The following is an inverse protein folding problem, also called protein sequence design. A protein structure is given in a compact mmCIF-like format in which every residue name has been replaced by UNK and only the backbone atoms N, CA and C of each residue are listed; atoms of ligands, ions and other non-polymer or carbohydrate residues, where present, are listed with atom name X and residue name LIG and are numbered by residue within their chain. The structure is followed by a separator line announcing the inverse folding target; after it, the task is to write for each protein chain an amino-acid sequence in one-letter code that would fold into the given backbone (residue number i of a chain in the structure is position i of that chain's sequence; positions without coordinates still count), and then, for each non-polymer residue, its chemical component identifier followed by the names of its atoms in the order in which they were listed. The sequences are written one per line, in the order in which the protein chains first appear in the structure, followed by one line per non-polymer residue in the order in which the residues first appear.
data_IF_790206558303
#
_entry.id   IF_790206558303
#
_cell.length_a   1.000
_cell.length_b   1.000
_cell.length_c   1.000
_cell.angle_alpha   90.00
_cell.angle_beta   90.00
_cell.angle_gamma   90.00
#
_symmetry.space_group_name_H-M   'P 1'
#
loop_
_entity.id
_entity.type
_entity.pdbx_description
1 polymer ?
#
# COMPACT_ATOMS: atom_id res chain seq x y z
N UNK A 1 9.96 -14.56 -16.12
CA UNK A 1 9.90 -13.66 -16.76
C UNK A 1 10.53 -12.12 -15.62
N UNK A 2 11.49 -11.38 -16.13
CA UNK A 2 11.53 -10.34 -15.58
C UNK A 2 11.63 -8.55 -16.23
N UNK A 3 11.31 -7.74 -15.57
CA UNK A 3 10.84 -6.47 -16.01
C UNK A 3 9.98 -6.86 -16.76
N UNK A 4 8.79 -6.89 -16.21
CA UNK A 4 7.62 -7.30 -17.53
C UNK A 4 6.56 -7.09 -16.89
N UNK A 5 5.38 -6.15 -17.49
CA UNK A 5 4.23 -6.22 -16.85
C UNK A 5 3.26 -6.65 -17.58
N UNK A 6 2.48 -7.29 -17.21
CA UNK A 6 1.44 -8.13 -18.07
C UNK A 6 0.08 -7.04 -17.74
N UNK A 7 -0.75 -7.02 -19.14
CA UNK A 7 -1.57 -5.91 -19.18
C UNK A 7 -2.79 -7.44 -19.03
N UNK A 8 -4.07 -6.48 -18.34
CA UNK A 8 -5.34 -7.35 -18.35
C UNK A 8 -5.25 -7.64 -16.85
N UNK A 9 -6.56 -8.45 -16.44
CA UNK A 9 -7.25 -8.92 -15.38
C UNK A 9 -6.05 -9.20 -14.35
N UNK A 10 -5.57 -9.08 -12.97
CA UNK A 10 -4.37 -9.20 -12.35
C UNK A 10 -4.47 -10.68 -11.62
N UNK A 11 -6.38 -11.58 -12.01
CA UNK A 11 -6.58 -12.65 -11.34
C UNK A 11 -6.16 -13.39 -12.55
N UNK A 12 -5.95 -13.43 -13.27
CA UNK A 12 -5.44 -14.19 -14.70
C UNK A 12 -3.99 -13.74 -15.04
N UNK A 13 -3.39 -12.72 -15.24
CA UNK A 13 -2.20 -12.63 -15.21
C UNK A 13 -1.03 -12.60 -14.23
N UNK A 14 -1.66 -12.92 -13.18
CA UNK A 14 -0.99 -13.33 -12.11
C UNK A 14 -0.48 -15.17 -12.10
N UNK A 15 -1.45 -15.75 -12.77
CA UNK A 15 -1.05 -17.05 -13.19
C UNK A 15 -0.07 -17.56 -14.46
N UNK A 16 0.41 -16.51 -14.95
CA UNK A 16 1.37 -16.73 -16.23
C UNK A 16 3.06 -16.32 -15.72
N UNK A 17 3.32 -15.57 -14.22
CA UNK A 17 4.76 -15.94 -13.45
C UNK A 17 4.79 -17.33 -13.82
N UNK A 18 6.14 -16.92 -14.00
CA UNK A 18 6.72 -18.87 -13.75
C UNK A 18 7.65 -18.70 -12.63
N UNK A 19 8.31 -17.12 -12.74
CA UNK A 19 9.52 -16.92 -11.79
C UNK A 19 8.95 -16.25 -9.97
N UNK A 20 9.40 -16.84 -9.07
CA UNK A 20 9.17 -15.66 -7.97
C UNK A 20 9.86 -14.40 -7.44
N UNK A 21 8.66 -13.92 -6.65
CA UNK A 21 9.45 -12.59 -6.13
C UNK A 21 9.44 -12.59 -4.61
N UNK A 22 10.50 -12.28 -4.39
CA UNK A 22 10.74 -11.87 -3.26
C UNK A 22 9.68 -10.98 -2.10
N UNK A 23 9.26 -9.45 -2.91
CA UNK A 23 8.32 -8.80 -2.32
C UNK A 23 7.23 -8.38 -2.97
N UNK A 24 6.13 -8.42 -2.70
CA UNK A 24 5.21 -7.96 -2.89
C UNK A 24 5.15 -6.39 -2.89
N UNK A 25 4.85 -4.92 -3.10
CA UNK A 25 4.41 -3.83 -2.80
C UNK A 25 3.30 -3.29 -3.57
N UNK A 26 1.81 -3.18 -2.97
CA UNK A 26 1.19 -2.85 -3.48
C UNK A 26 -0.52 -1.53 -3.63
N UNK A 27 -0.93 -1.59 -3.87
CA UNK A 27 -1.95 -0.47 -3.63
C UNK A 27 -3.15 -0.92 -4.16
N UNK A 28 -3.95 -1.84 -3.73
CA UNK A 28 -5.25 -2.16 -4.64
C UNK A 28 -6.06 -0.84 -5.20
N UNK A 29 -6.98 -1.05 -5.75
CA UNK A 29 -8.01 -0.20 -6.24
C UNK A 29 -9.40 -0.21 -4.75
N UNK A 30 -9.09 1.37 -4.46
CA UNK A 30 -10.30 1.08 -3.17
C UNK A 30 -11.48 1.30 -3.12
N UNK A 31 -12.44 0.18 -2.35
CA UNK A 31 -13.73 0.21 -2.40
C UNK A 31 -14.17 1.31 -2.59
N UNK A 32 -15.30 1.29 -3.67
CA UNK A 32 -16.82 2.68 -3.45
C UNK A 32 -15.59 3.91 -4.05
N UNK A 33 -14.17 3.67 -4.27
CA UNK A 33 -13.72 5.03 -4.52
C UNK A 33 -13.64 5.96 -5.72
N UNK A 34 -13.05 4.71 -6.87
CA UNK A 34 -13.19 5.39 -8.32
C UNK A 34 -13.58 4.09 -9.05
N UNK A 35 -14.32 4.83 -10.56
CA UNK A 35 -14.78 4.02 -11.73
C UNK A 35 -13.70 4.81 -12.17
N UNK A 36 -12.81 3.47 -13.06
CA UNK A 36 -11.76 3.89 -13.94
C UNK A 36 -12.22 3.37 -15.37
N UNK A 37 -13.75 3.33 -15.55
CA UNK A 37 -14.09 3.03 -17.34
C UNK A 37 -15.05 1.64 -17.41
N UNK A 38 -15.61 1.10 -16.60
CA UNK A 38 -16.95 0.73 -16.57
C UNK A 38 -16.52 -1.35 -16.98
N UNK A 39 -15.47 -1.77 -17.19
CA UNK A 39 -15.66 -3.27 -17.54
C UNK A 39 -16.32 -4.27 -16.35
N UNK A 40 -16.89 -5.23 -16.44
CA UNK A 40 -17.52 -5.94 -14.99
C UNK A 40 -16.35 -6.25 -14.29
N UNK A 41 -14.83 -6.73 -15.02
CA UNK A 41 -13.63 -7.17 -14.13
C UNK A 41 -13.00 -6.18 -12.90
N UNK A 42 -13.22 -5.21 -13.08
CA UNK A 42 -12.82 -3.61 -12.22
C UNK A 42 -13.02 -4.45 -11.25
N UNK A 43 -12.21 -4.14 -9.91
CA UNK A 43 -12.32 -4.56 -8.59
C UNK A 43 -12.33 -2.96 -7.78
N UNK A 44 -13.10 -2.94 -7.13
CA UNK A 44 -13.30 -1.64 -6.05
C UNK A 44 -15.18 -0.96 -6.68
N UNK A 45 -15.52 -1.66 -7.25
CA UNK A 45 -16.93 -1.51 -7.48
C UNK A 45 -18.10 -2.72 -6.94
N UNK A 46 -17.51 -3.42 -6.53
CA UNK A 46 -18.24 -4.63 -5.42
C UNK A 46 -19.50 -3.99 -4.35
N UNK A 47 -20.63 -4.72 -4.90
CA UNK A 47 -21.97 -4.01 -4.01
C UNK A 47 -21.66 -4.08 -2.49
N UNK A 48 -21.20 -5.06 -2.15
CA UNK A 48 -20.72 -4.74 -0.45
C UNK A 48 -19.20 -4.62 -0.23
N UNK A 49 -18.64 -4.03 1.05
CA UNK A 49 -17.41 -4.60 1.53
C UNK A 49 -16.94 -5.97 1.80
N UNK A 50 -18.04 -6.37 1.90
CA UNK A 50 -17.76 -8.25 2.48
C UNK A 50 -17.81 -8.35 0.73
N UNK A 51 -17.70 -8.51 -0.10
CA UNK A 51 -17.87 -8.81 -1.58
C UNK A 51 -16.33 -8.36 -2.32
N UNK A 52 -15.95 -7.35 -1.63
CA UNK A 52 -14.78 -6.58 -1.69
C UNK A 52 -13.46 -7.43 -0.97
N UNK A 53 -13.32 -7.76 0.18
CA UNK A 53 -12.60 -8.03 0.98
C UNK A 53 -12.26 -9.52 0.47
N UNK A 54 -13.71 -10.49 0.03
CA UNK A 54 -13.62 -11.80 -0.88
C UNK A 54 -12.27 -11.54 -2.32
N UNK A 55 -12.89 -10.97 -3.13
CA UNK A 55 -12.16 -10.81 -4.24
C UNK A 55 -10.71 -10.45 -3.70
N UNK A 56 -10.84 -9.18 -2.55
CA UNK A 56 -9.18 -8.90 -2.41
C UNK A 56 -8.49 -10.41 -1.78
N UNK A 57 -8.69 -11.31 -1.17
CA UNK A 57 -8.11 -12.49 -0.54
C UNK A 57 -8.09 -13.33 -1.69
N UNK A 58 -8.89 -13.75 -2.94
CA UNK A 58 -8.58 -14.28 -3.73
C UNK A 58 -7.70 -13.93 -4.86
N UNK A 59 -7.44 -12.21 -4.99
CA UNK A 59 -6.22 -11.68 -5.64
C UNK A 59 -4.92 -12.42 -4.73
N UNK A 60 -4.96 -11.89 -3.33
CA UNK A 60 -3.89 -12.32 -2.63
C UNK A 60 -3.33 -13.45 -2.48
N UNK A 61 -3.88 -14.72 -2.53
CA UNK A 61 -3.58 -16.22 -2.57
C UNK A 61 -2.59 -16.29 -3.91
N UNK A 62 -3.08 -15.55 -5.04
CA UNK A 62 -2.54 -15.96 -5.96
C UNK A 62 -1.44 -14.88 -5.73
N UNK A 63 -1.08 -13.96 -5.42
CA UNK A 63 0.40 -13.37 -5.07
C UNK A 63 1.27 -14.16 -4.20
N UNK A 64 0.23 -14.80 -3.23
CA UNK A 64 0.69 -15.30 -2.02
C UNK A 64 1.79 -16.97 -2.91
N UNK A 65 0.69 -17.23 -4.21
CA UNK A 65 1.94 -18.29 -4.86
C UNK A 65 2.81 -17.56 -6.15
N UNK A 66 3.02 -16.65 -6.13
CA UNK A 66 4.03 -15.90 -6.76
C UNK A 66 5.01 -15.68 -5.99
N UNK A 67 5.04 -15.86 -4.39
CA UNK A 67 5.94 -15.47 -3.80
C UNK A 67 7.15 -16.62 -3.69
N UNK A 68 8.35 -15.96 -3.15
CA UNK A 68 9.00 -17.24 -2.41
C UNK A 68 8.57 -17.51 -1.16
N UNK A 69 9.32 -18.68 -0.45
CA UNK A 69 8.36 -18.87 1.05
C UNK A 69 9.11 -18.01 2.20
N UNK A 70 9.96 -17.36 1.79
CA UNK A 70 10.67 -15.98 3.05
C UNK A 70 9.82 -14.81 1.96
N UNK A 71 8.78 -14.55 1.26
CA UNK A 71 8.48 -13.53 0.85
C UNK A 71 7.44 -12.56 1.70
N UNK A 72 7.25 -11.55 1.48
CA UNK A 72 6.69 -10.50 1.96
C UNK A 72 5.46 -9.83 0.98
N UNK A 73 4.44 -9.25 1.84
CA UNK A 73 3.99 -8.16 0.97
C UNK A 73 3.59 -7.08 1.74
N UNK A 74 3.63 -5.87 1.58
CA UNK A 74 3.71 -4.72 1.78
C UNK A 74 2.38 -3.70 1.04
N UNK A 75 0.73 -4.17 2.29
CA UNK A 75 -0.18 -3.38 1.52
C UNK A 75 -0.64 -2.40 1.66
N UNK A 76 -0.54 -0.92 0.73
CA UNK A 76 -1.24 -0.18 1.15
C UNK A 76 -2.49 0.08 0.65
N UNK A 77 -3.49 0.48 1.93
CA UNK A 77 -4.65 0.72 2.01
C UNK A 77 -5.43 1.54 2.68
N UNK A 78 -6.46 2.77 2.13
CA UNK A 78 -6.98 3.70 2.87
C UNK A 78 -8.79 3.07 2.44
N UNK A 79 -9.03 3.88 3.70
CA UNK A 79 -10.29 3.83 4.62
C UNK A 79 -11.58 4.93 3.44
N UNK A 80 -12.77 4.02 3.68
CA UNK A 80 -13.57 5.48 3.31
C UNK A 80 -14.99 5.07 4.63
N UNK A 81 -15.75 6.39 4.18
CA UNK A 81 -17.39 6.46 4.67
C UNK A 81 -18.22 6.04 4.51
N UNK A 82 -19.07 5.42 4.83
CA UNK A 82 -20.40 4.88 4.22
C UNK A 82 -21.35 6.25 4.05
N UNK A 83 -21.76 6.45 2.84
CA UNK A 83 -22.63 7.63 2.49
C UNK A 83 -23.59 6.96 1.03
N UNK A 84 -24.06 6.90 2.09
CA UNK A 84 -26.14 6.40 0.80
C UNK A 84 -26.74 7.71 0.99
N UNK A 85 -26.71 7.84 -0.78
CA UNK A 85 -27.85 8.91 -1.29
C UNK A 85 -29.17 8.50 -2.13
N UNK A 86 -29.81 8.82 -1.59
CA UNK A 86 -31.44 8.45 -2.03
C UNK A 86 -31.82 8.89 -3.05
N UNK A 87 -31.14 9.79 -3.65
CA UNK A 87 -31.80 10.30 -5.26
C UNK A 87 -30.96 10.65 -5.96
N UNK A 88 -29.51 9.97 -5.85
CA UNK A 88 -28.38 9.65 -7.07
C UNK A 88 -27.98 11.33 -7.09
N UNK A 89 -28.07 12.18 -6.57
CA UNK A 89 -27.52 13.53 -6.56
C UNK A 89 -26.28 13.63 -6.02
N UNK A 90 -25.41 13.62 -7.48
CA UNK A 90 -24.12 13.95 -7.30
C UNK A 90 -23.97 15.54 -6.84
N UNK A 91 -23.35 15.98 -5.55
CA UNK A 91 -23.10 17.26 -5.83
C UNK A 91 -22.03 17.40 -6.73
N UNK A 92 -22.31 18.21 -8.01
CA UNK A 92 -21.21 18.79 -9.05
C UNK A 92 -19.88 19.31 -8.19
N UNK A 93 -18.93 18.51 -7.86
CA UNK A 93 -17.73 19.12 -7.42
C UNK A 93 -17.24 20.00 -8.40
N UNK A 94 -17.05 21.30 -8.49
CA UNK A 94 -16.90 22.36 -9.65
C UNK A 94 -15.53 22.50 -9.13
N UNK A 95 -15.18 21.70 -10.23
CA UNK A 95 -13.18 21.71 -10.20
C UNK A 95 -13.17 22.92 -11.36
N UNK A 96 -13.49 24.07 -10.93
CA UNK A 96 -13.13 25.01 -11.67
C UNK A 96 -11.71 25.14 -12.06
N UNK A 97 -11.43 24.34 -13.06
CA UNK A 97 -10.32 24.54 -14.33
C UNK A 97 -10.32 23.93 -15.56
N UNK A 98 -10.99 23.77 -16.63
CA UNK A 98 -10.84 23.73 -17.92
C UNK A 98 -10.46 22.06 -18.32
N UNK A 99 -10.47 20.87 -17.85
CA UNK A 99 -10.35 19.94 -18.37
C UNK A 99 -11.77 18.70 -18.53
N UNK A 100 -12.09 19.24 -19.71
CA UNK A 100 -12.86 18.45 -20.02
C UNK A 100 -13.26 16.86 -20.58
N UNK A 101 -12.54 16.13 -20.24
CA UNK A 101 -11.63 15.14 -20.65
C UNK A 101 -11.82 13.48 -19.78
N UNK A 102 -12.22 13.69 -18.62
CA UNK A 102 -12.41 12.38 -17.64
C UNK A 102 -13.59 12.09 -17.04
N UNK A 103 -14.54 11.58 -17.52
CA UNK A 103 -15.61 11.39 -16.34
C UNK A 103 -15.49 10.52 -14.94
N UNK A 104 -15.07 11.54 -14.15
CA UNK A 104 -14.91 11.08 -12.86
C UNK A 104 -16.45 10.62 -12.29
N UNK A 105 -17.04 9.84 -12.32
CA UNK A 105 -17.74 9.49 -11.94
C UNK A 105 -17.25 8.74 -10.27
N UNK A 106 -17.56 9.15 -9.16
CA UNK A 106 -17.59 8.47 -7.95
C UNK A 106 -18.96 7.10 -8.37
N UNK A 107 -18.56 6.45 -8.15
CA UNK A 107 -19.21 5.03 -7.76
C UNK A 107 -20.62 5.45 -7.14
N UNK A 108 -21.86 5.47 -8.31
CA UNK A 108 -23.39 5.59 -7.21
C UNK A 108 -23.67 4.27 -6.38
N UNK A 109 -23.61 3.73 -5.34
CA UNK A 109 -24.12 3.16 -4.40
C UNK A 109 -25.70 3.48 -4.24
N UNK A 110 -25.97 3.12 -4.97
CA UNK A 110 -27.69 3.32 -4.97
C UNK A 110 -28.44 2.37 -3.56
N UNK A 111 -27.52 1.13 -3.52
CA UNK A 111 -28.39 0.20 -2.49
C UNK A 111 -27.87 0.19 -1.13
N UNK A 112 -28.41 0.25 -0.45
CA UNK A 112 -28.44 0.52 1.04
C UNK A 112 -27.58 -0.99 1.76
N UNK A 113 -26.17 -0.53 2.09
CA UNK A 113 -25.63 -1.61 2.47
C UNK A 113 -25.95 -2.31 3.96
N UNK A 114 -25.85 -3.59 4.72
CA UNK A 114 -26.82 -3.66 5.22
C UNK A 114 -25.78 -4.01 6.32
N UNK A 115 -26.53 -3.45 7.61
CA UNK A 115 -24.99 -3.40 8.87
C UNK A 115 -24.39 -2.40 8.54
N UNK A 116 -24.74 -1.30 7.94
CA UNK A 116 -23.69 0.03 7.80
C UNK A 116 -24.96 1.23 8.16
N UNK A 117 -24.23 1.96 9.25
CA UNK A 117 -25.54 3.41 9.12
C UNK A 117 -24.59 4.64 8.36
N UNK A 118 -25.03 5.06 8.05
CA UNK A 118 -24.98 6.63 7.19
C UNK A 118 -24.02 7.11 8.15
N UNK A 119 -22.58 7.67 7.73
CA UNK A 119 -21.31 8.39 8.06
C UNK A 119 -20.18 7.15 8.72
N UNK A 120 -21.02 5.91 8.89
CA UNK A 120 -19.85 5.38 9.55
C UNK A 120 -18.31 4.98 8.59
N UNK A 121 -17.79 4.68 9.59
CA UNK A 121 -15.95 4.27 8.84
C UNK A 121 -16.76 2.83 8.39
N UNK A 122 -16.38 2.69 7.05
CA UNK A 122 -16.11 1.09 6.75
C UNK A 122 -15.48 0.23 7.18
N UNK A 123 -13.94 0.29 7.76
CA UNK A 123 -13.33 -0.35 8.19
C UNK A 123 -12.51 -1.53 7.40
N UNK A 124 -12.20 -0.71 5.78
CA UNK A 124 -11.87 -2.04 4.92
C UNK A 124 -10.35 -2.16 4.90
N UNK A 125 -9.27 -1.50 5.34
CA UNK A 125 -8.26 -1.53 5.97
C UNK A 125 -8.23 -3.10 6.76
N UNK A 126 -8.56 -2.87 8.10
CA UNK A 126 -8.99 -3.79 8.98
C UNK A 126 -9.38 -4.94 8.93
N UNK A 127 -10.29 -4.69 8.04
CA UNK A 127 -11.35 -6.01 7.51
C UNK A 127 -10.65 -6.84 6.05
N UNK A 128 -9.96 -6.34 5.31
CA UNK A 128 -8.69 -6.80 4.99
C UNK A 128 -7.93 -7.46 5.61
N UNK A 129 -7.01 -6.79 6.05
CA UNK A 129 -5.58 -7.49 7.08
C UNK A 129 -6.40 -8.87 8.11
N UNK A 130 -7.45 -8.79 8.51
CA UNK A 130 -8.08 -10.12 9.58
C UNK A 130 -8.21 -10.98 8.50
N UNK A 131 -8.91 -10.74 7.16
CA UNK A 131 -9.05 -11.74 6.28
C UNK A 131 -8.30 -12.20 5.60
N UNK A 132 -7.34 -11.71 5.35
CA UNK A 132 -5.61 -12.05 5.18
C UNK A 132 -5.04 -12.93 5.93
N UNK A 133 -5.32 -12.68 7.31
CA UNK A 133 -4.43 -13.29 8.45
C UNK A 133 -5.28 -14.89 8.51
N UNK A 134 -6.90 -14.88 8.22
CA UNK A 134 -7.46 -15.60 8.33
C UNK A 134 -7.37 -16.89 7.29
N UNK A 135 -6.76 -16.04 6.14
CA UNK A 135 -6.15 -17.25 4.96
C UNK A 135 -4.95 -17.54 4.75
N UNK A 136 -4.33 -17.86 5.95
CA UNK A 136 -2.70 -18.06 6.31
C UNK A 136 -2.15 -17.47 6.26
N UNK A 137 -1.96 -15.92 6.22
CA UNK A 137 -0.72 -14.49 5.75
C UNK A 137 -0.61 -14.71 7.62
N UNK A 138 0.60 -14.57 7.75
CA UNK A 138 1.38 -13.91 8.70
C UNK A 138 1.17 -12.26 8.91
N UNK A 139 -0.20 -11.88 9.72
CA UNK A 139 0.20 -10.28 10.09
C UNK A 139 0.82 -9.60 10.85
N UNK A 140 2.19 -9.20 9.97
CA UNK A 140 3.44 -8.68 11.37
C UNK A 140 3.32 -7.62 11.57
N UNK A 141 2.90 -6.93 10.88
CA UNK A 141 2.82 -5.14 11.73
C UNK A 141 1.91 -3.82 10.41
N UNK A 142 0.82 -3.37 11.60
CA UNK A 142 0.40 -2.45 10.97
C UNK A 142 1.56 -0.61 10.92
N UNK A 143 1.30 0.08 10.04
CA UNK A 143 1.99 1.31 9.59
C UNK A 143 1.42 2.14 9.54
N UNK A 144 1.77 3.47 9.47
CA UNK A 144 0.61 4.67 9.54
C UNK A 144 1.60 5.16 8.09
N UNK A 145 1.16 5.41 7.09
CA UNK A 145 1.33 6.21 6.55
C UNK A 145 0.90 8.09 6.97
N UNK A 146 1.42 8.78 7.87
CA UNK A 146 1.12 10.29 7.94
C UNK A 146 1.36 11.16 6.74
N UNK A 147 0.28 12.13 6.21
CA UNK A 147 0.45 12.83 4.82
C UNK A 147 -0.04 13.88 5.91
N UNK A 148 1.22 14.89 6.17
CA UNK A 148 1.60 16.21 6.46
C UNK A 148 0.90 17.35 5.58
N UNK A 149 0.44 16.70 4.25
CA UNK A 149 -0.54 17.75 3.08
C UNK A 149 -1.72 16.81 2.73
N UNK A 150 -2.68 16.77 4.11
CA UNK A 150 -3.79 15.94 3.62
C UNK A 150 -5.16 16.87 2.86
N UNK A 151 -5.59 16.31 1.64
CA UNK A 151 -6.50 16.87 0.93
C UNK A 151 -7.51 17.71 2.21
N UNK A 152 -8.05 19.17 2.39
CA UNK A 152 -8.87 19.52 2.55
C UNK A 152 -10.14 18.85 2.64
N UNK A 153 -10.88 18.28 3.97
CA UNK A 153 -12.03 17.86 4.42
C UNK A 153 -13.21 18.71 4.71
N UNK A 154 -14.29 19.46 4.07
CA UNK A 154 -15.05 20.21 4.63
C UNK A 154 -16.02 19.49 5.80
N UNK A 155 -15.80 18.72 6.62
CA UNK A 155 -16.51 17.81 7.51
C UNK A 155 -15.82 18.67 9.21
N UNK A 156 -17.50 18.85 9.65
CA UNK A 156 -17.53 19.26 11.21
C UNK A 156 -17.66 18.54 12.40
N UNK A 157 -17.52 17.15 12.12
CA UNK A 157 -18.19 16.38 13.14
C UNK A 157 -17.11 15.13 13.36
N UNK A 158 -16.21 15.32 12.46
CA UNK A 158 -15.23 14.28 13.15
C UNK A 158 -13.86 15.06 12.44
N UNK A 159 -12.48 15.03 12.46
CA UNK A 159 -10.67 15.51 12.45
C UNK A 159 -11.16 14.93 10.90
N UNK A 160 -9.97 15.52 10.41
CA UNK A 160 -9.59 15.19 8.49
C UNK A 160 -8.77 13.73 8.50
N UNK A 161 -9.06 13.15 7.73
CA UNK A 161 -8.26 11.62 7.67
C UNK A 161 -7.25 12.53 6.82
N UNK A 162 -6.26 12.48 7.65
CA UNK A 162 -4.74 12.49 7.33
C UNK A 162 -3.20 11.23 7.24
N UNK A 163 -4.36 10.27 7.27
CA UNK A 163 -3.34 8.61 7.04
C UNK A 163 -3.90 7.56 6.17
N UNK A 164 -3.43 7.01 5.65
CA UNK A 164 -3.66 5.54 5.58
C UNK A 164 -2.56 4.60 6.09
N UNK A 165 -2.83 3.38 5.77
CA UNK A 165 -2.13 1.90 6.47
C UNK A 165 -1.14 1.30 5.26
N UNK A 166 -0.30 1.05 5.87
CA UNK A 166 0.58 0.11 5.17
C UNK A 166 0.42 -1.46 6.26
N UNK A 167 -0.22 -2.31 5.41
CA UNK A 167 0.30 -3.24 6.12
C UNK A 167 1.32 -4.63 5.86
N UNK A 168 2.26 -5.00 7.03
CA UNK A 168 3.28 -5.79 6.21
C UNK A 168 2.65 -7.10 6.69
N UNK A 169 2.17 -7.82 5.82
CA UNK A 169 2.39 -9.59 5.47
C UNK A 169 3.43 -10.15 5.39
N UNK A 170 3.45 -11.49 5.79
CA UNK A 170 4.57 -12.39 5.44
C UNK A 170 3.68 -14.00 4.90
N UNK A 171 4.17 -14.53 4.03
CA UNK A 171 3.74 -15.93 4.07
C UNK A 171 4.05 -16.66 4.49
N UNK A 172 5.44 -17.08 5.61
CA UNK A 172 5.61 -17.81 6.69
C UNK A 172 5.78 -17.29 8.01
N UNK A 173 6.34 -17.87 8.77
CA UNK A 173 6.68 -17.18 10.66
C UNK A 173 8.28 -16.38 10.03
N UNK A 174 9.14 -17.37 9.37
CA UNK A 174 10.17 -16.62 9.13
C UNK A 174 10.18 -16.53 7.73
N UNK A 175 10.86 -15.25 7.40
CA UNK A 175 10.88 -14.06 6.49
C UNK A 175 11.86 -13.44 5.90
N UNK A 176 12.33 -12.87 4.82
CA UNK A 176 13.13 -11.98 5.02
C UNK A 176 12.99 -10.56 4.82
N UNK A 177 13.92 -9.80 6.09
CA UNK A 177 13.38 -8.74 6.38
C UNK A 177 14.87 -8.25 6.89
N UNK A 178 15.62 -7.05 5.96
CA UNK A 178 16.22 -6.50 6.05
C UNK A 178 16.19 -4.87 6.88
N UNK A 179 16.59 -5.30 7.97
CA UNK A 179 15.92 -4.28 9.17
C UNK A 179 17.29 -3.33 9.14
N UNK A 180 18.28 -3.34 8.83
CA UNK A 180 19.55 -2.31 8.51
C UNK A 180 19.38 -1.54 7.38
N UNK A 181 18.71 -1.88 6.30
CA UNK A 181 18.45 -1.32 5.23
C UNK A 181 18.11 0.07 5.12
N UNK A 182 16.91 -0.51 6.34
CA UNK A 182 15.57 0.76 6.58
C UNK A 182 16.24 1.87 8.00
N UNK A 183 16.74 1.95 8.96
CA UNK A 183 17.05 1.94 9.92
C UNK A 183 17.40 3.57 9.47
N UNK A 184 16.67 4.48 10.88
CA UNK A 184 16.59 6.03 11.00
C UNK A 184 17.94 6.47 12.11
N UNK A 185 18.58 7.53 11.62
CA UNK A 185 19.11 8.38 12.53
C UNK A 185 18.67 8.27 14.05
N UNK A 186 19.61 7.60 14.95
CA UNK A 186 19.03 7.66 16.57
C UNK A 186 19.30 9.19 16.87
N UNK A 187 18.15 9.64 17.71
CA UNK A 187 18.64 11.20 18.92
C UNK A 187 20.03 10.79 19.45
N UNK A 188 20.59 11.63 19.47
CA UNK A 188 21.91 11.49 20.11
C UNK A 188 21.41 12.11 21.53
N UNK A 189 21.32 11.07 22.49
CA UNK A 189 21.12 11.39 23.93
C UNK A 189 22.36 12.14 25.08
N UNK A 190 23.80 12.17 24.16
CA UNK A 190 24.49 12.65 24.70
C UNK A 190 25.11 11.59 25.67
N UNK A 191 26.28 11.64 26.52
CA UNK A 191 26.79 11.01 27.56
C UNK A 191 25.83 10.78 28.99
N UNK A 192 24.78 11.25 29.08
CA UNK A 192 24.32 11.28 30.18
C UNK A 192 24.32 9.56 30.92
N UNK A 193 25.35 9.90 32.00
CA UNK A 193 25.25 9.24 33.13
C UNK A 193 23.54 8.94 33.92
N UNK A 194 23.47 7.53 33.62
CA UNK A 194 22.41 6.96 34.14
C UNK A 194 22.65 6.01 35.09
N UNK A 195 23.85 6.23 35.64
CA UNK A 195 24.28 5.01 36.76
C UNK A 195 23.41 5.96 38.16
N UNK A 196 22.58 6.86 38.07
CA UNK A 196 21.86 7.33 39.06
C UNK A 196 20.57 7.35 38.55
N UNK A 197 20.11 6.93 37.57
CA UNK A 197 18.00 7.19 37.48
C UNK A 197 17.40 6.94 38.76
N UNK A 198 16.35 7.32 38.82
CA UNK A 198 15.35 7.33 40.04
C UNK A 198 14.58 5.77 39.88
N UNK A 199 15.04 4.76 39.11
CA UNK A 199 14.75 4.00 38.93
C UNK A 199 15.45 2.53 39.86
N UNK A 200 16.59 2.91 40.61
CA UNK A 200 17.63 2.03 41.17
C UNK A 200 16.82 1.91 42.78
N UNK A 201 15.51 1.21 42.81
CA UNK A 201 15.12 1.44 43.79
C UNK A 201 15.82 -0.10 44.62
N UNK A 202 16.70 -0.05 45.58
CA UNK A 202 17.36 -1.23 46.29
C UNK A 202 16.27 -2.53 46.53
N UNK A 203 15.76 -3.16 46.02
CA UNK A 203 14.99 -4.03 45.97
C UNK A 203 14.04 -5.00 44.71
N UNK A 204 14.17 -3.74 43.71
CA UNK A 204 13.16 -4.26 42.78
C UNK A 204 13.89 -5.55 42.02
N UNK A 205 15.05 -6.41 41.99
CA UNK A 205 15.10 -7.63 41.49
C UNK A 205 15.62 -7.00 39.98
N UNK A 206 15.41 -5.82 39.46
CA UNK A 206 16.21 -5.74 38.08
C UNK A 206 17.51 -5.08 37.82
N UNK A 207 17.93 -6.00 37.43
CA UNK A 207 19.25 -5.54 37.50
C UNK A 207 19.49 -4.77 35.93
N UNK A 208 20.24 -3.69 36.44
CA UNK A 208 20.75 -2.19 35.02
C UNK A 208 20.66 -3.12 33.54
N UNK A 209 19.87 -2.29 33.49
CA UNK A 209 20.14 -2.85 31.39
C UNK A 209 21.59 -2.07 31.27
N UNK A 210 22.55 -3.24 30.83
CA UNK A 210 23.93 -2.87 30.52
C UNK A 210 23.47 -2.28 28.83
N UNK A 211 22.68 -2.14 28.35
CA UNK A 211 22.63 -1.62 26.82
C UNK A 211 22.45 0.02 27.12
N UNK A 212 22.29 0.21 27.80
CA UNK A 212 22.00 1.64 28.06
C UNK A 212 23.06 2.81 27.87
N UNK A 213 24.11 2.55 27.99
CA UNK A 213 25.58 2.83 28.04
C UNK A 213 26.23 3.20 26.64
N UNK A 214 25.60 2.30 25.64
CA UNK A 214 26.52 2.79 24.52
C UNK A 214 25.25 3.43 23.00
N UNK A 215 26.07 4.62 23.01
CA UNK A 215 25.22 5.29 21.98
C UNK A 215 25.35 4.75 20.47
N UNK A 216 23.93 4.81 20.26
CA UNK A 216 23.53 4.13 19.07
C UNK A 216 23.57 5.23 17.65
N UNK A 217 24.36 5.39 16.57
CA UNK A 217 24.39 6.42 15.57
C UNK A 217 22.61 5.88 14.36
N UNK A 218 22.36 4.98 14.62
CA UNK A 218 21.01 4.60 14.13
C UNK A 218 20.08 3.60 15.09
N UNK A 219 18.85 3.66 14.64
CA UNK A 219 17.84 2.89 15.41
C UNK A 219 17.11 2.10 14.60
N UNK A 220 16.14 1.27 14.91
CA UNK A 220 15.38 0.42 13.71
C UNK A 220 14.39 1.67 13.31
N UNK A 221 13.51 1.68 12.20
CA UNK A 221 12.43 2.68 11.86
C UNK A 221 11.39 2.59 12.25
N UNK A 222 10.89 3.22 12.87
CA UNK A 222 9.36 3.42 13.70
C UNK A 222 8.29 3.22 12.71
N UNK A 223 7.17 2.97 13.23
CA UNK A 223 5.64 2.44 12.27
C UNK A 223 5.03 3.55 12.13
N UNK A 224 5.30 5.11 12.11
CA UNK A 224 4.68 6.24 11.87
C UNK A 224 5.53 6.94 10.92
N UNK A 225 5.44 7.51 9.65
CA UNK A 225 5.77 7.07 8.68
C UNK A 225 4.98 8.59 8.10
N UNK A 226 5.96 9.95 8.25
CA UNK A 226 5.59 11.47 7.58
C UNK A 226 5.81 11.64 6.36
N UNK A 227 5.03 11.67 5.07
CA UNK A 227 5.81 11.74 3.74
C UNK A 227 4.14 12.49 3.08
N UNK A 228 4.81 13.53 2.37
CA UNK A 228 4.07 14.16 1.62
C UNK A 228 3.22 13.81 0.44
N UNK A 229 2.26 14.05 -0.20
CA UNK A 229 1.94 13.18 -0.75
C UNK A 229 1.94 14.55 -2.48
N UNK A 230 2.98 13.87 -3.44
CA UNK A 230 3.87 14.18 -4.50
C UNK A 230 2.73 14.85 -5.58
N UNK A 231 1.93 15.51 -6.18
CA UNK A 231 0.93 15.72 -7.76
C UNK A 231 1.56 15.42 -8.29
N UNK A 232 1.42 14.23 -9.35
CA UNK A 232 2.17 13.83 -10.31
C UNK A 232 1.29 14.84 -11.24
N UNK A 233 2.21 15.19 -12.33
CA UNK A 233 1.58 16.02 -13.31
C UNK A 233 1.23 15.90 -14.46
N UNK A 234 1.52 14.38 -14.61
CA UNK A 234 1.01 13.45 -16.11
C UNK A 234 -0.52 13.22 -15.98
N UNK A 235 -1.11 12.47 -15.30
CA UNK A 235 -2.48 11.73 -15.05
C UNK A 235 -2.68 12.22 -13.66
N UNK A 236 -4.32 12.01 -13.61
CA UNK A 236 -5.05 12.07 -12.60
C UNK A 236 -5.28 10.72 -12.18
N UNK A 237 -4.12 10.05 -11.83
CA UNK A 237 -4.24 8.72 -11.02
C UNK A 237 -3.40 8.70 -9.08
N UNK A 238 -4.23 8.57 -8.09
CA UNK A 238 -3.74 8.53 -7.45
C UNK A 238 -2.84 6.99 -6.78
N UNK A 239 -1.42 7.84 -6.90
CA UNK A 239 -0.25 7.12 -6.67
C UNK A 239 0.52 7.52 -5.44
N UNK A 240 0.61 6.21 -4.74
CA UNK A 240 1.86 6.47 -4.16
C UNK A 240 3.15 7.03 -4.18
N UNK A 241 3.55 7.83 -3.16
CA UNK A 241 5.04 8.46 -3.36
C UNK A 241 6.19 7.30 -3.42
N UNK A 242 7.04 7.24 -4.44
CA UNK A 242 8.30 7.06 -4.12
C UNK A 242 8.76 6.79 -2.98
N UNK A 243 8.89 7.31 -2.02
CA UNK A 243 9.47 7.89 -0.50
C UNK A 243 9.06 6.88 0.19
N UNK A 244 7.47 6.63 -0.11
CA UNK A 244 6.24 5.61 0.51
C UNK A 244 6.96 4.01 0.62
N UNK A 245 7.50 3.63 -0.69
CA UNK A 245 7.68 1.83 -0.89
C UNK A 245 8.95 1.72 -0.76
N UNK A 246 9.81 2.62 -1.40
CA UNK A 246 11.51 2.98 -0.89
C UNK A 246 11.92 1.54 0.23
N UNK A 247 11.18 2.23 1.81
CA UNK A 247 11.74 1.75 2.85
C UNK A 247 11.09 -0.30 2.69
N UNK A 248 9.73 -0.44 2.52
CA UNK A 248 9.21 -1.30 1.99
C UNK A 248 10.49 -2.91 0.75
N UNK A 249 10.37 -1.75 -0.23
CA UNK A 249 11.19 -2.36 -1.38
C UNK A 249 12.35 -2.87 -0.54
N UNK A 250 13.15 -2.07 0.30
CA UNK A 250 14.53 -2.13 1.11
C UNK A 250 14.24 -3.03 1.72
N UNK A 251 13.55 -3.16 2.72
CA UNK A 251 13.75 -4.16 4.10
C UNK A 251 12.75 -5.65 3.37
N UNK A 252 11.97 -5.80 2.74
CA UNK A 252 11.35 -6.91 1.91
C UNK A 252 12.30 -7.53 1.07
N UNK A 253 13.63 -7.18 0.30
CA UNK A 253 14.13 -7.34 -0.68
C UNK A 253 15.60 -7.24 -0.66
N UNK A 254 16.57 -8.08 -1.43
CA UNK A 254 17.76 -7.77 -1.87
C UNK A 254 18.06 -7.24 -3.10
N UNK A 255 18.94 -7.29 -3.64
CA UNK A 255 20.00 -6.50 -5.20
C UNK A 255 19.47 -7.78 -5.98
N UNK A 256 18.84 -7.88 -6.92
CA UNK A 256 18.63 -8.79 -7.95
C UNK A 256 17.65 -9.46 -7.26
N UNK A 257 16.70 -9.29 -6.78
CA UNK A 257 15.18 -10.11 -6.39
C UNK A 257 14.26 -9.26 -7.29
N UNK A 258 13.31 -10.12 -7.42
CA UNK A 258 12.22 -9.71 -8.22
C UNK A 258 10.73 -9.05 -7.15
N UNK A 259 10.80 -7.85 -7.63
CA UNK A 259 9.23 -6.79 -6.81
C UNK A 259 8.06 -7.48 -7.71
N UNK A 260 6.93 -7.65 -6.69
CA UNK A 260 5.52 -7.82 -7.37
C UNK A 260 4.66 -6.78 -7.07
N UNK A 261 3.87 -6.15 -8.21
CA UNK A 261 2.74 -5.26 -8.22
C UNK A 261 1.81 -5.79 -8.86
N UNK A 262 0.61 -6.20 -8.23
CA UNK A 262 -0.79 -6.85 -9.04
C UNK A 262 -1.34 -5.48 -9.31
N UNK A 263 -1.39 -4.14 -9.22
CA UNK A 263 -2.13 -3.28 -9.53
C UNK A 263 -0.87 -1.86 -9.57
N UNK A 264 -0.24 -2.44 -10.96
CA UNK A 264 0.84 -1.48 -10.95
C UNK A 264 0.61 -0.02 -11.46
N UNK A 265 -0.63 0.31 -12.00
CA UNK A 265 -0.89 1.73 -12.49
C UNK A 265 -0.02 1.98 -12.95
N UNK A 266 0.71 3.36 -12.74
CA UNK A 266 1.45 4.41 -13.39
C UNK A 266 2.88 4.14 -13.27
N UNK A 267 3.49 2.40 -12.59
CA UNK A 267 4.72 2.11 -12.58
C UNK A 267 5.10 2.44 -11.44
N UNK A 268 5.15 2.84 -11.08
CA UNK A 268 5.68 3.64 -9.15
C UNK A 268 6.39 2.02 -9.04
N UNK A 269 5.99 1.39 -8.24
CA UNK A 269 7.10 0.19 -7.98
C UNK A 269 7.79 -0.50 -8.82
N UNK A 270 7.50 -0.53 -10.12
CA UNK A 270 8.56 -1.13 -10.79
C UNK A 270 9.66 -0.20 -10.82
N UNK A 271 9.41 1.47 -11.36
CA UNK A 271 10.88 2.53 -11.24
C UNK A 271 11.12 2.92 -10.14
N UNK A 272 10.70 2.66 -8.66
CA UNK A 272 11.64 1.94 -7.51
C UNK A 272 12.30 0.99 -7.25
N UNK A 273 11.87 -0.48 -7.97
CA UNK A 273 12.67 -1.73 -7.65
C UNK A 273 13.97 -1.30 -8.65
N UNK A 274 13.58 -0.61 -10.22
CA UNK A 274 14.80 -0.48 -10.63
C UNK A 274 16.16 0.15 -10.15
N UNK A 275 15.25 1.41 -10.34
CA UNK A 275 16.54 2.49 -8.85
C UNK A 275 17.30 1.88 -7.65
N UNK A 276 16.50 1.09 -7.50
CA UNK A 276 17.34 0.04 -6.14
C UNK A 276 17.81 -1.57 -6.84
N UNK A 277 17.94 -1.93 -8.21
CA UNK A 277 18.68 -2.37 -8.42
C UNK A 277 17.81 -4.10 -8.58
N UNK A 278 16.75 -4.07 -8.46
CA UNK A 278 16.04 -5.20 -7.93
C UNK A 278 15.21 -4.96 -9.83
N UNK A 279 14.70 -6.33 -10.06
CA UNK A 279 13.80 -6.80 -10.96
C UNK A 279 12.14 -6.44 -10.70
N UNK A 280 11.39 -6.19 -11.41
CA UNK A 280 9.87 -6.16 -11.12
C UNK A 280 8.77 -6.94 -12.23
N UNK A 281 8.22 -7.41 -11.87
CA UNK A 281 6.81 -8.13 -12.54
C UNK A 281 5.82 -7.27 -11.72
N UNK A 282 4.59 -7.16 -12.83
CA UNK A 282 3.76 -6.59 -12.17
C UNK A 282 1.99 -6.88 -13.29
N UNK A 283 1.28 -6.34 -13.04
CA UNK A 283 -0.06 -6.65 -13.36
C UNK A 283 -0.82 -5.15 -13.78
N UNK A 284 -1.36 -4.99 -14.96
CA UNK A 284 -2.15 -3.22 -15.02
C UNK A 284 -3.46 -3.80 -15.45
N UNK A 285 -4.51 -3.43 -15.67
CA UNK A 285 -6.01 -3.64 -15.85
C UNK A 285 -6.09 -2.81 -17.27
N UNK A 286 -5.23 -1.28 -17.34
CA UNK A 286 -5.61 -0.38 -18.49
C UNK A 286 -4.56 -0.62 -19.29
N UNK A 287 -4.73 -0.60 -20.66
CA UNK A 287 -3.42 -0.64 -21.07
C UNK A 287 -2.75 0.69 -22.03
N UNK A 288 -3.58 1.70 -21.57
CA UNK A 288 -3.17 3.14 -21.74
C UNK A 288 -2.02 3.58 -20.58
N UNK A 289 -1.96 2.88 -19.65
CA UNK A 289 -0.97 3.02 -18.99
C UNK A 289 0.44 2.50 -19.42
N UNK A 290 0.30 1.65 -20.46
CA UNK A 290 1.53 1.24 -20.99
C UNK A 290 2.94 2.55 -21.36
N UNK A 291 2.36 3.10 -22.21
CA UNK A 291 2.89 4.10 -22.59
C UNK A 291 3.43 5.12 -21.57
N UNK A 292 2.50 5.69 -20.44
CA UNK A 292 3.24 6.28 -18.97
C UNK A 292 4.35 5.30 -18.74
N UNK A 293 4.19 4.42 -18.34
CA UNK A 293 4.94 3.51 -17.61
C UNK A 293 6.21 3.36 -18.48
N UNK A 294 6.39 3.28 -19.88
CA UNK A 294 7.42 2.97 -20.30
C UNK A 294 8.55 3.98 -20.31
N UNK A 295 7.57 5.40 -20.37
CA UNK A 295 8.66 7.02 -20.29
C UNK A 295 8.64 6.96 -19.39
N UNK A 296 8.06 6.26 -17.87
CA UNK A 296 8.45 6.71 -16.50
C UNK A 296 10.22 5.84 -16.39
N UNK A 297 9.95 4.68 -16.84
CA UNK A 297 10.93 3.60 -16.73
C UNK A 297 12.31 3.89 -17.92
N UNK A 298 12.00 4.78 -18.64
CA UNK A 298 12.86 5.58 -19.50
C UNK A 298 13.44 4.60 -20.30
N UNK A 299 12.53 3.28 -20.86
CA UNK A 299 12.95 2.23 -21.60
C UNK A 299 11.61 2.07 -22.33
N UNK A 300 11.99 1.62 -23.40
CA UNK A 300 11.29 0.33 -24.16
C UNK A 300 11.02 -0.54 -23.75
N UNK A 301 10.38 -0.71 -22.16
CA UNK A 301 9.98 -1.93 -21.94
C UNK A 301 9.08 -3.10 -23.04
N UNK A 302 9.63 -4.43 -22.80
CA UNK A 302 8.67 -5.40 -23.41
C UNK A 302 6.93 -5.31 -22.64
N UNK A 303 6.68 -4.58 -23.44
CA UNK A 303 4.37 -4.64 -23.04
C UNK A 303 4.62 -5.73 -23.63
N UNK A 304 3.73 -6.35 -22.85
CA UNK A 304 2.94 -8.26 -23.66
C UNK A 304 1.93 -7.68 -23.36
N UNK A 305 0.79 -7.43 -24.38
CA UNK A 305 -0.71 -7.42 -24.02
C UNK A 305 -0.97 -9.35 -24.18
N UNK A 306 -2.28 -9.49 -23.28
CA UNK A 306 -2.87 -10.89 -23.13
C UNK A 306 -4.06 -10.55 -23.74
N UNK A 307 -3.81 -11.33 -25.01
CA UNK A 307 -5.16 -11.12 -25.68
C UNK A 307 -5.71 -12.74 -25.86
#
# INVERSE_FOLDING_TARGET
MKDTILFGDCRETLKQFDEKARCCVTSPPYYGLRDYGGEDSQIGQEQSPEEYIEEMVNVFRLVRDCLTDDGTLWLNIGDSYYNYRKDGCIPKQTFSNNRQDLPVTTPRRSNKLKGYKEKDLIGIPWMLAFALRADGWYLRQDIIWHKPNPMPESVRDRCTKSHEYIFLLSKNKNYYYDNDAIKEPAKDWGTRDRSNGKYHNEGSGLTPHSGLTKSYSKRNKRSVWSINKKPYKGAHFATYPEELITPCIKAGSDKGDIILDPFMGSGTTAVVAKDLGRYYIGCELHDDYGELIKKRLGLYASLRTVT
#
